data_IF_663098443169
#
_entry.id   IF_663098443169
#
_cell.length_a   1.000
_cell.length_b   1.000
_cell.length_c   1.000
_cell.angle_alpha   90.00
_cell.angle_beta   90.00
_cell.angle_gamma   90.00
#
_symmetry.space_group_name_H-M   'P 1'
#
loop_
_entity.id
_entity.type
_entity.pdbx_description
1 polymer ?
#
# COMPACT_ATOMS: atom_id res chain seq x y z
N UNK A 1 22.13 -8.58 -16.88
CA UNK A 1 21.06 -8.38 -16.55
C UNK A 1 21.63 -8.62 -14.72
N UNK A 2 21.54 -7.30 -13.99
CA UNK A 2 22.25 -7.52 -12.71
C UNK A 2 21.28 -8.15 -11.76
N UNK A 3 21.77 -8.47 -10.42
CA UNK A 3 21.06 -9.88 -9.59
C UNK A 3 19.60 -8.14 -9.40
N UNK A 4 19.68 -7.25 -8.79
CA UNK A 4 18.79 -6.46 -8.62
C UNK A 4 17.83 -5.58 -9.45
N UNK A 5 18.41 -6.00 -10.82
CA UNK A 5 17.47 -6.01 -12.12
C UNK A 5 16.29 -6.81 -12.41
N UNK A 6 16.85 -8.36 -12.23
CA UNK A 6 15.96 -9.44 -11.93
C UNK A 6 14.77 -9.64 -10.70
N UNK A 7 15.53 -8.96 -9.14
CA UNK A 7 14.42 -8.66 -8.54
C UNK A 7 13.53 -7.73 -8.42
N UNK A 8 13.65 -6.56 -9.48
CA UNK A 8 12.65 -5.48 -9.19
C UNK A 8 11.85 -6.02 -10.09
N UNK A 9 12.08 -6.46 -11.56
CA UNK A 9 11.64 -7.15 -12.49
C UNK A 9 10.12 -7.93 -11.78
N UNK A 10 10.66 -9.20 -10.86
CA UNK A 10 9.55 -9.85 -10.17
C UNK A 10 8.97 -9.21 -9.77
N UNK A 11 9.45 -8.33 -8.44
CA UNK A 11 8.24 -7.92 -8.14
C UNK A 11 7.33 -6.93 -9.00
N UNK A 12 7.85 -6.12 -9.37
CA UNK A 12 6.58 -5.73 -11.12
C UNK A 12 5.70 -7.06 -11.30
N UNK A 13 6.45 -8.20 -12.00
CA UNK A 13 5.23 -9.19 -12.22
C UNK A 13 4.22 -9.48 -11.24
N UNK A 14 4.83 -9.84 -9.86
CA UNK A 14 4.30 -9.77 -8.90
C UNK A 14 2.92 -9.05 -8.08
N UNK A 15 3.16 -7.81 -7.78
CA UNK A 15 2.29 -6.59 -7.99
C UNK A 15 1.26 -6.70 -9.38
N UNK A 16 1.85 -6.68 -10.61
CA UNK A 16 0.39 -7.19 -11.37
C UNK A 16 -0.67 -8.35 -11.56
N UNK A 17 -0.13 -9.62 -10.99
CA UNK A 17 -0.51 -11.04 -10.88
C UNK A 17 -1.86 -10.12 -9.33
N UNK A 18 -1.37 -9.91 -8.48
CA UNK A 18 -2.07 -9.32 -7.21
C UNK A 18 -3.12 -7.92 -7.48
N UNK A 19 -2.65 -7.52 -8.72
CA UNK A 19 -3.75 -6.19 -8.80
C UNK A 19 -4.98 -6.70 -10.17
N UNK A 20 -4.48 -7.79 -10.75
CA UNK A 20 -5.27 -8.77 -11.40
C UNK A 20 -5.99 -9.70 -11.19
N UNK A 21 -5.68 -9.71 -9.64
CA UNK A 21 -6.85 -10.92 -9.00
C UNK A 21 -7.60 -10.21 -7.81
N UNK A 22 -6.86 -9.02 -7.56
CA UNK A 22 -8.51 -7.49 -6.96
C UNK A 22 -9.39 -7.42 -7.95
N UNK A 23 -8.81 -7.18 -9.12
CA UNK A 23 -9.67 -6.36 -10.21
C UNK A 23 -10.55 -7.82 -10.50
N UNK A 24 -10.47 -8.73 -10.44
CA UNK A 24 -10.97 -10.18 -11.21
C UNK A 24 -11.82 -10.44 -10.02
N UNK A 25 -11.34 -10.49 -8.41
CA UNK A 25 -12.76 -11.09 -7.43
C UNK A 25 -13.26 -10.10 -7.44
N UNK A 26 -13.89 -8.55 -7.73
CA UNK A 26 -14.25 -7.41 -7.50
C UNK A 26 -15.40 -7.44 -8.63
N UNK A 27 -14.76 -8.04 -9.93
CA UNK A 27 -16.06 -8.32 -10.98
C UNK A 27 -16.86 -8.99 -10.63
N UNK A 28 -16.36 -10.24 -10.13
CA UNK A 28 -16.89 -11.62 -9.93
C UNK A 28 -17.62 -11.43 -8.38
N UNK A 29 -17.71 -10.44 -7.72
CA UNK A 29 -18.44 -10.36 -6.84
C UNK A 29 -19.39 -9.23 -7.05
N UNK A 30 -19.12 -8.50 -7.81
CA UNK A 30 -20.27 -7.76 -8.52
C UNK A 30 -21.46 -8.15 -9.50
N UNK A 31 -20.78 -9.48 -10.50
CA UNK A 31 -21.89 -10.17 -11.23
C UNK A 31 -22.32 -11.15 -10.09
N UNK A 32 -21.42 -11.51 -8.94
CA UNK A 32 -22.65 -12.83 -8.22
C UNK A 32 -23.52 -11.81 -7.18
N UNK A 33 -23.51 -10.67 -6.54
CA UNK A 33 -24.43 -10.48 -5.40
C UNK A 33 -25.00 -9.46 -6.15
N UNK A 34 -25.06 -8.82 -7.54
CA UNK A 34 -26.13 -7.59 -8.26
C UNK A 34 -25.43 -6.54 -7.26
N UNK A 35 -25.38 -5.88 -6.23
CA UNK A 35 -25.01 -4.81 -5.61
C UNK A 35 -24.17 -4.21 -6.39
N UNK A 36 -24.69 -2.82 -6.10
CA UNK A 36 -23.76 -2.05 -7.21
C UNK A 36 -22.90 -0.83 -6.16
N UNK A 37 -23.06 -1.10 -4.73
CA UNK A 37 -22.98 -0.11 -3.67
C UNK A 37 -21.40 -0.24 -3.23
N UNK A 38 -20.62 -1.34 -2.69
CA UNK A 38 -19.47 -1.72 -2.34
C UNK A 38 -18.04 -2.21 -3.12
N UNK A 39 -18.60 -1.97 -4.61
CA UNK A 39 -17.99 -2.80 -5.48
C UNK A 39 -16.61 -1.07 -6.32
N UNK A 40 -17.38 0.12 -6.02
CA UNK A 40 -16.80 1.36 -6.68
C UNK A 40 -15.25 1.77 -5.83
N UNK A 41 -15.60 1.46 -4.51
CA UNK A 41 -14.08 2.25 -3.99
C UNK A 41 -12.72 0.65 -4.28
N UNK A 42 -13.04 -0.30 -4.49
CA UNK A 42 -12.44 -1.62 -4.93
C UNK A 42 -12.02 -1.52 -5.89
N UNK A 43 -12.66 -1.07 -7.10
CA UNK A 43 -12.91 -0.60 -8.30
C UNK A 43 -11.43 0.52 -9.06
N UNK A 44 -12.11 1.64 -8.18
CA UNK A 44 -11.79 2.74 -8.08
C UNK A 44 -9.64 2.39 -7.68
N UNK A 45 -9.53 1.72 -6.35
CA UNK A 45 -8.37 1.05 -5.25
C UNK A 45 -7.63 0.07 -6.72
N UNK A 46 -8.10 -0.45 -7.16
CA UNK A 46 -7.57 -1.25 -7.78
C UNK A 46 -7.00 -0.87 -9.37
N UNK A 47 -7.39 0.13 -10.06
CA UNK A 47 -7.48 1.17 -10.86
C UNK A 47 -6.01 1.68 -10.95
N UNK A 48 -6.09 2.81 -9.30
CA UNK A 48 -4.97 2.83 -8.73
C UNK A 48 -3.51 2.34 -8.94
N UNK A 49 -4.06 1.06 -8.31
CA UNK A 49 -3.07 0.61 -8.25
C UNK A 49 -1.64 -0.38 -9.55
N UNK A 50 -2.65 -0.06 -10.51
CA UNK A 50 -2.55 -1.05 -12.08
C UNK A 50 -1.80 0.76 -12.87
N UNK A 51 -2.42 1.45 -12.32
CA UNK A 51 -2.00 2.98 -12.71
C UNK A 51 -0.23 3.03 -12.43
N UNK A 52 -0.40 2.45 -10.99
CA UNK A 52 1.26 2.64 -10.37
C UNK A 52 1.99 1.95 -11.32
N UNK A 53 1.75 0.36 -11.67
CA UNK A 53 2.17 -0.77 -12.32
C UNK A 53 2.50 0.10 -13.44
N UNK A 54 1.92 0.60 -14.10
CA UNK A 54 1.94 0.81 -15.44
C UNK A 54 3.23 2.15 -15.43
N UNK A 55 3.69 2.71 -14.31
CA UNK A 55 4.08 4.37 -14.14
C UNK A 55 5.45 3.15 -13.76
N UNK A 56 5.68 2.52 -12.76
CA UNK A 56 7.37 1.46 -12.87
C UNK A 56 7.40 0.89 -14.25
N UNK A 57 6.65 0.29 -15.06
CA UNK A 57 7.04 -0.44 -15.96
C UNK A 57 7.82 0.70 -16.90
N UNK A 58 7.20 2.02 -17.03
CA UNK A 58 7.41 3.00 -17.72
C UNK A 58 8.95 3.53 -17.06
N UNK A 59 8.89 4.02 -16.29
CA UNK A 59 9.84 4.15 -15.51
C UNK A 59 11.32 3.00 -15.67
N UNK A 60 10.95 2.35 -15.33
CA UNK A 60 11.80 0.66 -15.75
C UNK A 60 12.23 0.81 -17.25
N UNK A 61 11.67 1.36 -18.12
CA UNK A 61 11.99 1.62 -19.60
C UNK A 61 12.86 2.27 -20.10
N UNK A 62 12.59 3.88 -19.65
CA UNK A 62 13.12 4.74 -19.53
C UNK A 62 14.08 4.60 -18.81
N UNK A 63 14.52 4.73 -17.32
CA UNK A 63 15.33 5.00 -16.96
C UNK A 63 16.56 3.41 -16.91
N UNK A 64 16.86 3.21 -17.99
CA UNK A 64 18.00 1.88 -17.95
C UNK A 64 19.02 1.91 -16.64
N UNK A 65 19.88 3.22 -16.62
CA UNK A 65 20.94 3.18 -15.68
C UNK A 65 20.34 3.00 -14.33
N UNK A 66 19.19 3.51 -13.58
CA UNK A 66 18.65 3.12 -12.39
C UNK A 66 18.43 1.93 -12.37
N UNK A 67 17.92 1.31 -13.45
CA UNK A 67 17.29 -0.24 -13.08
C UNK A 67 18.25 -1.24 -12.17
N UNK A 68 19.29 -1.36 -12.27
CA UNK A 68 20.19 -2.22 -11.94
C UNK A 68 20.71 -1.68 -10.19
N UNK A 69 20.21 -0.76 -9.77
CA UNK A 69 20.59 -0.25 -8.75
C UNK A 69 19.56 -0.56 -7.68
N UNK A 70 19.87 -0.36 -6.09
CA UNK A 70 19.21 -0.76 -5.13
C UNK A 70 18.06 0.20 -5.11
N UNK A 71 18.31 1.57 -5.20
CA UNK A 71 17.58 2.55 -5.23
C UNK A 71 16.23 2.49 -6.27
N UNK A 72 16.24 1.74 -7.20
CA UNK A 72 15.32 0.90 -7.52
C UNK A 72 14.21 0.46 -6.72
N UNK A 73 14.73 -0.61 -6.04
CA UNK A 73 13.77 -1.62 -5.23
C UNK A 73 13.55 -0.63 -4.26
N UNK A 74 14.25 0.65 -3.26
CA UNK A 74 13.34 1.56 -2.81
C UNK A 74 12.14 2.02 -2.42
N UNK A 75 12.57 2.64 -4.18
CA UNK A 75 11.48 3.66 -4.70
C UNK A 75 10.30 2.48 -4.63
N UNK A 76 10.53 1.28 -5.24
CA UNK A 76 9.08 0.65 -5.35
C UNK A 76 8.50 0.48 -3.88
N UNK A 77 9.17 -0.45 -3.13
CA UNK A 77 8.90 -0.59 -1.63
C UNK A 77 8.67 0.98 -0.98
N UNK A 78 8.81 2.33 -1.24
CA UNK A 78 8.12 3.15 -0.92
C UNK A 78 6.56 3.78 -1.49
N UNK A 79 6.98 2.95 -3.11
CA UNK A 79 5.56 3.15 -3.64
C UNK A 79 4.40 2.19 -3.23
N UNK A 80 4.73 1.37 -2.81
CA UNK A 80 3.68 0.22 -2.42
C UNK A 80 3.24 0.64 -0.95
N UNK A 81 3.90 1.35 0.11
CA UNK A 81 3.71 2.08 1.28
C UNK A 81 2.70 2.97 1.39
N UNK A 82 2.73 3.55 -0.19
CA UNK A 82 1.66 4.83 -0.22
C UNK A 82 0.68 4.08 -0.60
N UNK A 83 0.80 3.26 -1.48
CA UNK A 83 -0.25 2.55 -1.76
C UNK A 83 -1.37 1.64 -0.31
N UNK A 84 -0.30 1.16 0.30
CA UNK A 84 -0.77 0.73 1.59
C UNK A 84 -1.24 1.52 2.40
N UNK A 85 -0.67 2.88 2.54
CA UNK A 85 -1.60 3.79 3.37
C UNK A 85 -2.44 4.15 2.94
N UNK A 86 -3.07 4.43 1.47
CA UNK A 86 -4.26 4.93 1.28
C UNK A 86 -5.23 3.97 0.79
N UNK A 87 -4.97 2.66 0.82
CA UNK A 87 -6.10 1.45 1.25
C UNK A 87 -6.43 1.61 2.77
N UNK A 88 -5.78 1.64 3.77
CA UNK A 88 -6.28 1.66 4.78
C UNK A 88 -6.73 3.03 5.14
N UNK A 89 -6.28 3.97 4.33
CA UNK A 89 -7.13 5.34 4.56
C UNK A 89 -8.56 4.72 4.04
N UNK A 90 -8.77 4.27 3.16
CA UNK A 90 -10.31 4.32 2.73
C UNK A 90 -11.27 3.04 3.25
N UNK A 91 -10.72 1.52 3.93
CA UNK A 91 -10.73 0.74 4.49
C UNK A 91 -10.87 0.90 6.32
N UNK A 92 -11.04 2.01 7.05
CA UNK A 92 -11.43 2.18 8.19
C UNK A 92 -9.98 2.50 8.84
N UNK A 93 -8.98 3.27 8.50
CA UNK A 93 -7.81 3.83 9.26
C UNK A 93 -7.21 2.84 9.66
N UNK A 94 -6.68 2.80 10.86
CA UNK A 94 -5.72 2.04 12.11
C UNK A 94 -6.75 0.70 13.08
N UNK A 95 -8.32 1.45 12.36
CA UNK A 95 -8.97 -0.43 12.49
C UNK A 95 -9.28 -0.95 10.94
N UNK A 96 -8.33 -1.37 10.07
CA UNK A 96 -8.55 -1.70 8.87
C UNK A 96 -7.74 -3.16 9.16
N UNK A 97 -8.43 -4.43 8.81
CA UNK A 97 -8.21 -5.50 8.43
C UNK A 97 -6.97 -5.20 7.71
N UNK A 98 -6.41 -4.68 7.10
CA UNK A 98 -5.11 -4.06 5.85
C UNK A 98 -3.93 -3.87 6.35
N UNK A 99 -4.26 -3.84 7.68
CA UNK A 99 -2.56 -3.00 8.62
C UNK A 99 -1.41 -4.05 8.69
N UNK A 100 -2.12 -5.81 8.28
CA UNK A 100 -0.94 -6.59 8.55
C UNK A 100 -0.25 -5.94 7.15
N UNK A 101 -0.49 -5.23 6.26
CA UNK A 101 0.41 -5.67 4.96
C UNK A 101 1.53 -4.35 5.11
N UNK A 102 1.16 -3.67 6.31
CA UNK A 102 2.78 -2.68 6.62
C UNK A 102 3.79 -3.54 7.33
N UNK A 103 3.38 -4.38 7.78
CA UNK A 103 4.29 -5.66 8.27
C UNK A 103 5.04 -6.33 7.65
N UNK A 104 4.41 -6.81 6.51
CA UNK A 104 4.56 -7.92 5.71
C UNK A 104 5.52 -6.80 4.70
N UNK A 105 5.41 -5.68 4.20
CA UNK A 105 6.41 -4.63 3.22
C UNK A 105 7.69 -4.59 4.03
N UNK A 106 7.43 -4.54 5.54
CA UNK A 106 8.68 -4.22 6.03
C UNK A 106 9.48 -5.80 6.21
N UNK A 107 9.02 -6.38 6.60
CA UNK A 107 9.19 -8.31 6.39
C UNK A 107 10.20 -8.57 4.35
N UNK A 108 9.85 -7.95 3.75
CA UNK A 108 9.68 -7.73 2.51
C UNK A 108 10.95 -7.27 1.88
N UNK A 109 10.83 -5.62 2.84
CA UNK A 109 12.22 -4.97 2.46
C UNK A 109 12.91 -5.85 3.54
N UNK A 110 13.51 -6.31 4.21
CA UNK A 110 14.17 -6.99 5.10
C UNK A 110 14.99 -8.20 4.27
N UNK A 111 14.03 -8.66 3.59
CA UNK A 111 14.66 -9.79 2.72
C UNK A 111 15.05 -9.61 1.51
N UNK A 112 14.55 -8.52 0.85
CA UNK A 112 15.43 -7.89 -0.53
C UNK A 112 16.46 -6.99 0.04
N UNK A 113 16.53 -6.14 0.66
CA UNK A 113 17.53 -5.30 0.96
C UNK A 113 17.95 -5.11 2.26
N UNK A 114 18.17 -6.56 3.16
CA UNK A 114 18.53 -6.87 4.39
C UNK A 114 18.15 -5.87 5.70
N UNK A 115 19.03 -5.80 6.66
CA UNK A 115 18.94 -4.93 7.88
C UNK A 115 17.98 -3.25 7.38
N UNK A 116 18.97 -2.64 6.78
CA UNK A 116 18.97 -1.55 6.34
C UNK A 116 17.60 -0.90 5.52
N UNK A 117 17.37 -1.86 4.58
CA UNK A 117 15.53 -1.56 4.02
C UNK A 117 14.49 -2.01 4.87
N UNK A 118 14.63 -3.39 5.83
CA UNK A 118 13.83 -3.04 6.63
C UNK A 118 13.22 -1.97 7.87
N UNK A 119 14.06 -1.43 8.31
CA UNK A 119 14.11 -0.26 9.10
C UNK A 119 13.95 1.35 8.47
N UNK A 120 14.45 1.25 6.85
CA UNK A 120 13.80 2.74 6.42
C UNK A 120 12.45 1.89 5.89
N UNK A 121 11.86 1.02 5.43
CA UNK A 121 10.64 0.68 5.21
C UNK A 121 9.74 0.61 6.56
N UNK A 122 9.99 0.43 7.56
CA UNK A 122 9.28 0.36 8.95
C UNK A 122 9.75 2.03 8.96
N UNK A 123 10.80 3.09 9.53
CA UNK A 123 10.06 3.88 9.44
C UNK A 123 9.04 4.97 8.55
N UNK A 124 9.27 4.68 6.87
CA UNK A 124 8.27 5.47 6.01
C UNK A 124 6.60 4.51 6.82
N UNK A 125 7.08 3.42 6.50
CA UNK A 125 5.11 3.03 6.91
C UNK A 125 4.89 3.53 8.50
N UNK A 126 5.50 3.76 9.82
CA UNK A 126 5.13 4.72 10.67
C UNK A 126 4.58 6.10 10.27
N UNK A 127 5.41 6.61 9.40
CA UNK A 127 5.43 8.11 9.12
C UNK A 127 4.28 8.46 8.31
N UNK A 128 4.03 7.32 7.42
CA UNK A 128 2.93 7.61 6.83
C UNK A 128 1.68 6.66 7.39
N UNK A 129 1.51 6.05 8.12
CA UNK A 129 0.41 5.44 9.50
C UNK A 129 0.52 7.25 10.19
N UNK A 130 1.24 7.13 11.01
CA UNK A 130 0.83 8.91 11.51
C UNK A 130 0.06 9.58 10.92
N UNK A 131 0.81 10.49 9.85
CA UNK A 131 -0.01 11.11 9.04
C UNK A 131 -1.33 10.93 8.62
N UNK A 132 -1.79 9.92 8.51
CA UNK A 132 -2.91 9.13 8.35
C UNK A 132 -4.02 9.64 9.47
N UNK A 133 -2.95 8.68 10.85
CA UNK A 133 -3.68 9.17 12.46
C UNK A 133 -4.37 10.70 12.58
N UNK A 134 -3.19 11.35 12.22
CA UNK A 134 -3.27 13.27 12.51
C UNK A 134 -4.19 13.65 11.12
N UNK A 135 -4.18 12.78 10.11
CA UNK A 135 -5.30 13.78 9.12
C UNK A 135 -6.91 13.05 9.62
N UNK A 136 -7.22 12.31 10.25
CA UNK A 136 -8.44 11.63 10.71
C UNK A 136 -8.64 12.11 11.76
N UNK A 137 -7.80 12.31 12.66
CA UNK A 137 -7.64 12.99 14.42
C UNK A 137 -8.56 14.48 13.91
N UNK A 138 -7.78 15.30 12.95
CA UNK A 138 -8.28 17.20 12.43
C UNK A 138 -9.11 17.04 11.46
N UNK A 139 -9.90 16.07 11.13
CA UNK A 139 -11.14 16.16 10.39
C UNK A 139 -10.39 16.39 9.03
N UNK A 140 -9.43 16.34 8.34
CA UNK A 140 -8.83 16.86 7.12
C UNK A 140 -9.44 15.83 6.07
N UNK A 141 -9.83 14.93 6.51
CA UNK A 141 -10.31 13.88 5.13
C UNK A 141 -11.26 13.26 5.73
N UNK A 142 -12.36 12.39 5.45
CA UNK A 142 -13.24 11.59 5.99
C UNK A 142 -13.65 10.18 5.11
N UNK A 143 -13.06 9.37 5.47
CA UNK A 143 -13.23 8.47 4.45
C UNK A 143 -14.79 7.82 4.03
N UNK A 144 -15.46 7.86 5.47
CA UNK A 144 -16.52 6.97 5.88
C UNK A 144 -17.77 7.63 5.01
N UNK A 145 -17.91 8.68 4.04
CA UNK A 145 -19.07 9.17 3.51
C UNK A 145 -19.11 7.26 2.13
N UNK A 146 -17.83 6.80 1.69
CA UNK A 146 -17.55 6.01 0.57
C UNK A 146 -18.44 4.92 1.17
N UNK A 147 -17.91 4.19 2.66
CA UNK A 147 -18.18 3.02 2.71
C UNK A 147 -19.32 2.61 3.99
N UNK A 148 -19.97 3.87 4.09
CA UNK A 148 -20.74 3.42 5.55
C UNK A 148 -20.35 2.38 6.35
N UNK A 149 -19.26 2.26 6.90
CA UNK A 149 -18.13 1.99 7.98
C UNK A 149 -18.61 2.52 9.08
N UNK A 150 -18.94 2.77 10.58
CA UNK A 150 -18.70 3.24 11.38
C UNK A 150 -16.93 3.56 11.84
N UNK A 151 -16.81 5.03 12.25
CA UNK A 151 -15.52 5.34 11.46
C UNK A 151 -15.59 5.72 13.08
N UNK A 152 -14.82 5.43 14.17
CA UNK A 152 -14.20 5.76 15.41
C UNK A 152 -13.17 6.83 15.14
N UNK A 153 -13.16 7.90 15.10
CA UNK A 153 -12.11 9.43 15.58
C UNK A 153 -11.22 8.44 16.46
N UNK A 154 -9.99 7.93 15.89
CA UNK A 154 -9.27 7.51 17.28
C UNK A 154 -8.41 8.60 18.16
N UNK A 155 -8.49 7.80 19.25
CA UNK A 155 -8.12 8.69 20.59
C UNK A 155 -6.45 9.11 20.19
N UNK A 156 -5.90 10.22 21.01
CA UNK A 156 -4.55 10.12 20.58
C UNK A 156 -3.72 8.79 21.42
N UNK A 157 -3.89 8.30 22.58
CA UNK A 157 -4.01 7.27 22.80
C UNK A 157 -3.59 5.94 21.85
N UNK A 158 -4.73 5.78 21.09
CA UNK A 158 -4.22 4.78 20.10
C UNK A 158 -3.30 4.86 18.69
N UNK A 159 -3.68 6.45 18.49
CA UNK A 159 -2.94 6.17 17.45
C UNK A 159 -1.31 6.10 17.56
N UNK A 160 -0.89 6.71 19.40
CA UNK A 160 0.66 6.67 19.96
C UNK A 160 0.91 5.10 19.53
N UNK A 161 0.00 4.21 20.01
CA UNK A 161 0.03 2.61 21.04
C UNK A 161 0.01 2.01 19.25
N UNK A 162 -0.57 2.60 18.41
CA UNK A 162 -0.60 1.99 16.72
C UNK A 162 0.74 2.29 16.05
N UNK A 163 1.19 3.51 16.52
CA UNK A 163 2.73 4.03 16.22
C UNK A 163 3.99 3.03 16.59
N UNK A 164 3.53 2.40 17.90
CA UNK A 164 4.50 2.17 18.81
C UNK A 164 4.68 0.33 18.12
N UNK A 165 3.50 -0.29 17.61
CA UNK A 165 3.66 -1.38 17.34
C UNK A 165 3.84 -1.33 15.87
N UNK A 166 3.48 -0.81 14.90
CA UNK A 166 4.56 -0.58 13.60
C UNK A 166 5.99 -0.55 14.00
N UNK A 167 6.76 0.45 14.96
CA UNK A 167 8.02 0.49 15.04
C UNK A 167 9.20 -0.59 15.68
N UNK A 168 8.05 -1.25 16.23
CA UNK A 168 8.54 -2.98 16.92
C UNK A 168 8.17 -4.64 16.24
#
# INVERSE_FOLDING_TARGET
>A
MSEYEKIGLRLIVFRLVIALTFLSSSIGLQVALGEKLLIKPYFYFSAFVLFFEIGYILFYSFFKKLRGREFFIYLQLVGDSITVAILLFYTGGHSSVFIFLCHFLVVLAGALLRRRGAIFIALVNSLLFGLLGLSLYYNWARPTEYFNIPFEVPSAGEIFNSLMINIF
#
